data_IF_850134925274
#
_entry.id   IF_850134925274
#
_cell.length_a   1.000
_cell.length_b   1.000
_cell.length_c   1.000
_cell.angle_alpha   90.00
_cell.angle_beta   90.00
_cell.angle_gamma   90.00
#
_symmetry.space_group_name_H-M   'P 1'
#
loop_
_entity.id
_entity.type
_entity.pdbx_description
1 polymer ?
#
# COMPACT_ATOMS: atom_id res chain seq x y z
N UNK A 1 -2.08 -42.91 39.84
CA UNK A 1 -2.91 -41.83 38.93
C UNK A 1 -2.14 -41.65 38.13
N UNK A 2 -1.76 -41.82 37.00
CA UNK A 2 -0.79 -40.60 36.31
C UNK A 2 -1.95 -39.64 35.68
N UNK A 3 -1.69 -38.86 36.02
CA UNK A 3 -1.87 -37.61 35.10
C UNK A 3 -2.31 -37.44 34.14
N UNK A 4 -3.66 -37.63 33.29
CA UNK A 4 -3.92 -37.62 31.82
C UNK A 4 -3.65 -36.12 31.22
N UNK A 5 -2.34 -36.37 30.38
CA UNK A 5 -1.53 -34.92 30.21
C UNK A 5 -2.96 -34.88 28.79
N UNK A 6 -3.19 -33.91 28.95
CA UNK A 6 -3.96 -32.87 27.95
C UNK A 6 -3.25 -32.69 26.81
N UNK A 7 -4.14 -33.24 25.49
CA UNK A 7 -3.71 -32.92 23.88
C UNK A 7 -3.85 -31.85 23.92
N UNK A 8 -3.01 -30.51 24.29
CA UNK A 8 -3.47 -28.90 23.51
C UNK A 8 -2.59 -28.66 22.08
N UNK A 9 -1.87 -29.18 21.60
CA UNK A 9 -0.57 -28.80 20.72
C UNK A 9 -1.73 -29.05 19.08
N UNK A 10 -1.37 -27.88 18.61
CA UNK A 10 -1.54 -28.26 16.65
C UNK A 10 -0.06 -28.31 16.46
N UNK A 11 0.04 -29.41 15.59
CA UNK A 11 1.78 -30.47 15.25
C UNK A 11 1.17 -29.27 13.40
N UNK A 12 2.44 -28.94 13.42
CA UNK A 12 2.47 -28.55 11.81
C UNK A 12 3.55 -29.25 11.31
N UNK A 13 3.57 -29.71 10.06
CA UNK A 13 4.52 -30.82 9.36
C UNK A 13 4.62 -30.34 8.41
N UNK A 14 5.63 -29.68 7.72
CA UNK A 14 6.20 -29.40 5.87
C UNK A 14 7.02 -30.51 5.22
N UNK A 15 7.04 -29.88 4.20
CA UNK A 15 8.39 -29.45 3.30
C UNK A 15 9.65 -28.51 3.43
N UNK A 16 10.68 -29.00 4.58
CA UNK A 16 11.92 -28.18 4.86
C UNK A 16 12.86 -28.31 3.67
N UNK A 17 13.23 -27.04 3.19
CA UNK A 17 13.08 -26.38 3.20
C UNK A 17 12.00 -24.95 2.49
N UNK A 18 11.56 -25.83 1.61
CA UNK A 18 10.35 -25.17 0.66
C UNK A 18 9.26 -24.21 1.26
N UNK A 19 8.67 -25.15 2.18
CA UNK A 19 6.96 -24.55 2.67
C UNK A 19 6.93 -24.01 3.83
N UNK A 20 8.46 -23.77 4.09
CA UNK A 20 8.73 -22.95 5.65
C UNK A 20 8.20 -21.48 5.57
N UNK A 21 7.74 -20.79 4.41
CA UNK A 21 7.18 -19.42 4.80
C UNK A 21 5.41 -19.79 5.10
N UNK A 22 4.86 -20.75 4.32
CA UNK A 22 3.49 -21.06 4.62
C UNK A 22 3.56 -21.33 5.88
N UNK A 23 4.32 -22.10 6.47
CA UNK A 23 4.04 -22.99 7.80
C UNK A 23 4.90 -22.18 8.74
N UNK A 24 5.38 -20.63 8.56
CA UNK A 24 5.35 -20.29 9.51
C UNK A 24 4.70 -19.22 9.93
N UNK A 25 3.92 -18.49 8.37
CA UNK A 25 3.20 -17.41 8.52
C UNK A 25 2.17 -18.24 9.38
N UNK A 26 1.30 -20.15 8.82
CA UNK A 26 0.49 -20.34 9.58
C UNK A 26 0.64 -20.46 10.81
N UNK A 27 1.60 -20.97 11.64
CA UNK A 27 1.81 -21.10 12.58
C UNK A 27 1.39 -19.90 13.57
N UNK A 28 2.10 -18.51 13.01
CA UNK A 28 1.76 -17.38 13.71
C UNK A 28 0.29 -16.93 13.58
N UNK A 29 -0.54 -17.09 13.10
CA UNK A 29 -1.66 -16.72 13.13
C UNK A 29 -2.54 -17.88 13.90
N UNK A 30 -2.11 -19.18 13.87
CA UNK A 30 -2.80 -19.89 14.78
C UNK A 30 -2.58 -19.63 16.34
N UNK A 31 -1.55 -19.48 16.68
CA UNK A 31 -0.76 -19.02 17.67
C UNK A 31 -1.46 -17.32 18.25
N UNK A 32 -1.66 -16.35 17.57
CA UNK A 32 -2.48 -15.10 17.92
C UNK A 32 -3.67 -15.14 17.74
N UNK A 33 -4.33 -16.59 17.77
CA UNK A 33 -5.96 -16.72 17.57
C UNK A 33 -5.75 -17.75 18.75
N UNK A 34 -4.51 -17.60 19.41
CA UNK A 34 -4.56 -18.47 20.98
C UNK A 34 -4.60 -19.91 20.77
N UNK A 35 -4.18 -20.46 20.13
CA UNK A 35 -3.41 -22.02 19.73
C UNK A 35 -2.30 -22.03 20.15
N UNK A 36 -1.68 -23.95 21.24
CA UNK A 36 -0.61 -23.83 21.11
C UNK A 36 -0.07 -24.78 19.64
N UNK A 37 1.14 -24.18 19.57
CA UNK A 37 1.32 -25.00 18.10
C UNK A 37 2.73 -25.32 18.13
N UNK A 38 3.17 -26.62 17.56
CA UNK A 38 4.46 -27.07 17.55
C UNK A 38 4.87 -27.28 15.72
N UNK A 39 5.92 -26.63 15.85
CA UNK A 39 7.04 -26.54 14.27
C UNK A 39 8.20 -27.03 14.25
N UNK A 40 8.61 -27.82 13.47
CA UNK A 40 10.19 -28.20 13.34
C UNK A 40 11.06 -27.59 13.56
N UNK A 41 10.69 -26.11 13.70
CA UNK A 41 12.14 -25.07 14.02
C UNK A 41 12.22 -24.55 15.03
N UNK A 42 11.27 -25.24 16.26
CA UNK A 42 11.51 -24.52 17.59
C UNK A 42 12.23 -24.82 18.45
N UNK A 43 13.14 -25.61 18.43
CA UNK A 43 13.80 -26.16 19.36
C UNK A 43 15.33 -26.38 18.93
N UNK A 44 15.73 -26.04 18.25
CA UNK A 44 16.87 -26.54 17.44
C UNK A 44 18.39 -25.96 17.57
N UNK A 45 19.16 -25.79 18.96
CA UNK A 45 20.27 -25.32 19.20
C UNK A 45 21.83 -25.56 18.79
N UNK A 46 21.15 -27.17 18.22
CA UNK A 46 22.25 -28.39 17.58
C UNK A 46 22.89 -29.01 19.20
N UNK A 47 22.71 -30.34 18.93
CA UNK A 47 23.65 -31.29 19.98
C UNK A 47 22.23 -32.26 20.28
N UNK A 48 20.85 -32.43 20.42
CA UNK A 48 19.87 -33.12 20.68
C UNK A 48 19.47 -34.43 19.85
N UNK A 49 18.37 -35.35 20.10
CA UNK A 49 18.09 -36.31 19.71
C UNK A 49 16.73 -35.97 18.53
N UNK A 50 16.55 -35.23 17.62
CA UNK A 50 15.86 -34.55 16.39
C UNK A 50 14.08 -35.68 16.72
N UNK A 51 14.75 -37.10 16.47
CA UNK A 51 13.78 -37.79 16.25
C UNK A 51 12.35 -38.18 17.29
N UNK A 52 13.28 -38.40 18.46
CA UNK A 52 13.01 -38.73 20.08
C UNK A 52 11.78 -37.01 20.48
N UNK A 53 12.27 -36.33 20.62
CA UNK A 53 11.53 -35.08 20.47
C UNK A 53 10.03 -34.77 19.52
N UNK A 54 10.36 -35.40 18.40
CA UNK A 54 9.07 -35.33 17.03
C UNK A 54 8.16 -36.49 17.66
N UNK A 55 8.65 -37.73 17.87
CA UNK A 55 7.75 -38.73 18.56
C UNK A 55 7.01 -38.19 20.11
N UNK A 56 7.44 -38.00 20.48
CA UNK A 56 7.02 -37.56 22.01
C UNK A 56 6.26 -36.45 21.89
N UNK A 57 5.89 -35.46 21.05
CA UNK A 57 4.90 -34.21 20.31
C UNK A 57 4.16 -35.06 19.70
N UNK A 58 4.05 -35.58 18.62
CA UNK A 58 3.10 -36.31 17.81
C UNK A 58 2.29 -37.09 19.17
N UNK A 59 2.95 -37.79 20.21
CA UNK A 59 1.80 -39.35 20.45
C UNK A 59 1.79 -38.38 21.47
N UNK A 60 2.32 -37.65 22.07
CA UNK A 60 1.95 -37.39 23.76
C UNK A 60 0.57 -35.76 23.93
N UNK A 61 1.81 -34.60 22.94
CA UNK A 61 1.02 -33.55 23.29
C UNK A 61 0.22 -32.74 22.07
N UNK A 62 0.30 -33.79 20.85
CA UNK A 62 -0.65 -33.12 19.93
C UNK A 62 -2.33 -33.52 19.64
N UNK A 63 -2.85 -32.62 19.78
CA UNK A 63 -4.52 -32.88 19.66
C UNK A 63 -4.99 -33.05 18.16
N UNK A 64 -4.13 -31.94 17.13
CA UNK A 64 -3.86 -32.24 15.71
C UNK A 64 -2.93 -31.91 15.15
N UNK A 65 -2.77 -32.84 13.93
CA UNK A 65 -1.48 -32.96 12.87
C UNK A 65 -2.20 -32.23 11.78
N UNK A 66 -1.37 -31.12 11.22
CA UNK A 66 -2.06 -30.55 10.06
C UNK A 66 -1.04 -30.96 9.26
N UNK A 67 -0.77 -31.42 7.84
CA UNK A 67 -0.12 -31.55 6.95
C UNK A 67 -0.04 -30.25 6.01
N UNK A 68 0.95 -29.41 5.72
CA UNK A 68 1.13 -29.31 4.78
C UNK A 68 1.34 -29.75 3.48
N UNK A 69 0.34 -29.76 2.74
CA UNK A 69 0.22 -30.60 1.55
C UNK A 69 0.82 -29.52 0.21
N UNK A 70 1.86 -30.14 -0.65
CA UNK A 70 2.28 -28.90 -1.43
C UNK A 70 2.94 -29.89 -2.68
N UNK A 71 3.34 -30.02 -3.88
CA UNK A 71 4.00 -30.70 -4.31
C UNK A 71 5.64 -30.70 -4.26
N UNK A 72 6.34 -30.35 -2.84
CA UNK A 72 7.74 -30.11 -2.54
C UNK A 72 7.34 -31.36 -1.42
N UNK A 73 6.55 -31.84 -1.15
CA UNK A 73 6.55 -32.99 0.01
C UNK A 73 7.02 -34.35 -0.65
N UNK A 74 6.88 -34.70 -2.26
CA UNK A 74 7.67 -35.81 -3.06
C UNK A 74 9.27 -34.92 -3.64
N UNK A 75 10.24 -35.71 -3.87
CA UNK A 75 11.61 -35.61 -3.97
C UNK A 75 11.40 -35.31 -6.15
N UNK A 76 10.93 -35.39 -6.88
CA UNK A 76 10.10 -35.30 -7.82
C UNK A 76 8.17 -35.84 -8.13
N UNK A 77 8.32 -35.12 -9.37
CA UNK A 77 6.70 -34.84 -9.41
C UNK A 77 6.47 -36.09 -9.97
N UNK A 78 6.84 -36.46 -11.11
CA UNK A 78 6.81 -37.83 -11.63
C UNK A 78 6.74 -39.59 -11.29
N UNK A 79 7.65 -39.25 -10.10
CA UNK A 79 7.79 -40.92 -9.03
C UNK A 79 6.92 -40.89 -8.15
N UNK A 80 6.50 -40.31 -7.80
CA UNK A 80 5.54 -40.09 -6.60
C UNK A 80 6.01 -40.52 -5.40
N UNK A 81 7.59 -39.73 -4.75
CA UNK A 81 8.31 -40.77 -3.45
C UNK A 81 8.38 -39.46 -2.64
N UNK A 82 7.59 -39.69 -1.42
CA UNK A 82 8.02 -38.72 -0.41
C UNK A 82 8.90 -38.72 -0.06
N UNK A 83 9.46 -37.13 0.91
CA UNK A 83 10.63 -37.02 1.21
C UNK A 83 10.77 -38.00 2.51
N UNK A 84 11.42 -38.92 2.72
CA UNK A 84 11.63 -39.82 3.82
C UNK A 84 11.11 -39.31 5.08
N UNK A 85 11.24 -37.88 5.82
CA UNK A 85 11.18 -37.16 6.98
C UNK A 85 10.18 -37.86 7.37
N UNK A 86 9.23 -36.22 5.93
CA UNK A 86 7.69 -36.15 5.83
C UNK A 86 6.60 -37.93 5.71
N UNK A 87 7.34 -38.40 5.68
CA UNK A 87 6.27 -39.65 5.13
C UNK A 87 6.77 -40.67 6.77
N UNK A 88 8.07 -40.41 7.27
CA UNK A 88 7.56 -40.73 8.41
C UNK A 88 7.00 -40.52 9.89
N UNK A 89 6.85 -39.24 9.38
CA UNK A 89 5.84 -38.48 10.26
C UNK A 89 4.70 -38.29 9.97
N UNK A 90 4.25 -38.29 8.79
CA UNK A 90 2.57 -39.00 8.31
C UNK A 90 2.37 -40.52 8.88
N UNK A 91 3.45 -41.35 8.72
CA UNK A 91 3.23 -43.07 9.00
C UNK A 91 3.05 -42.84 10.49
N UNK A 92 3.97 -42.37 11.24
CA UNK A 92 3.49 -42.39 12.71
C UNK A 92 2.77 -40.96 13.04
N UNK A 93 2.08 -40.22 12.58
CA UNK A 93 0.59 -39.60 12.74
C UNK A 93 -0.59 -40.25 12.74
N UNK A 94 -0.65 -41.19 11.65
CA UNK A 94 -1.52 -42.20 10.96
C UNK A 94 -1.48 -43.33 12.26
N UNK A 95 -0.61 -44.04 13.02
CA UNK A 95 -0.18 -44.69 14.03
C UNK A 95 -1.20 -44.38 15.04
N UNK A 96 -0.42 -42.87 15.34
CA UNK A 96 -1.39 -42.35 17.10
C UNK A 96 -3.08 -42.39 16.24
N UNK A 97 -3.17 -41.99 15.23
CA UNK A 97 -4.89 -42.08 15.34
C UNK A 97 -5.29 -43.23 15.29
N UNK A 98 -4.64 -44.59 14.64
CA UNK A 98 -5.41 -45.71 14.67
C UNK A 98 -5.49 -45.95 16.23
N UNK A 99 -3.98 -45.50 16.78
CA UNK A 99 -4.13 -46.39 18.50
C UNK A 99 -5.27 -45.26 19.50
N UNK A 100 -5.59 -44.11 19.22
CA UNK A 100 -6.02 -42.83 19.89
C UNK A 100 -7.65 -43.24 18.90
N UNK A 101 -8.53 -44.01 19.25
CA UNK A 101 -9.92 -43.74 18.00
C UNK A 101 -10.71 -42.49 18.55
N UNK A 102 -10.56 -42.08 19.74
CA UNK A 102 -11.22 -40.50 19.97
C UNK A 102 -10.73 -39.76 19.38
N UNK A 103 -9.80 -39.67 19.55
CA UNK A 103 -8.90 -38.40 18.60
C UNK A 103 -9.31 -38.17 17.35
N UNK A 104 -10.85 -37.59 16.93
CA UNK A 104 -11.66 -37.59 15.76
C UNK A 104 -10.95 -36.40 14.73
N UNK A 105 -10.66 -36.99 13.59
CA UNK A 105 -10.15 -36.18 12.57
C UNK A 105 -8.67 -35.59 13.15
N UNK A 106 -7.70 -36.65 13.38
CA UNK A 106 -6.34 -35.86 13.88
C UNK A 106 -5.98 -35.52 13.10
N UNK A 107 -6.02 -36.50 11.98
CA UNK A 107 -4.89 -35.51 10.85
C UNK A 107 -5.47 -34.87 10.19
N UNK A 108 -5.24 -33.62 9.29
CA UNK A 108 -5.34 -32.97 8.32
C UNK A 108 -4.94 -32.54 7.30
N UNK A 109 -5.37 -32.13 6.41
CA UNK A 109 -4.12 -31.75 5.32
C UNK A 109 -4.85 -30.53 4.49
N UNK A 110 -3.76 -29.81 4.74
CA UNK A 110 -3.41 -28.51 4.21
C UNK A 110 -3.29 -28.31 2.82
N UNK A 111 -3.81 -27.80 1.36
CA UNK A 111 -3.13 -28.36 0.30
C UNK A 111 -2.63 -26.55 -0.34
N UNK A 112 -1.87 -26.23 -0.21
CA UNK A 112 -1.29 -24.45 -0.61
C UNK A 112 -0.69 -24.91 -2.35
N UNK A 113 -0.71 -25.53 -2.75
CA UNK A 113 -0.28 -25.26 -4.32
C UNK A 113 -0.75 -26.10 -5.34
N UNK A 114 -2.37 -26.34 -5.18
CA UNK A 114 -2.68 -27.56 -5.82
C UNK A 114 -2.11 -28.79 -6.05
N UNK A 115 -1.21 -29.34 -5.12
CA UNK A 115 -0.84 -30.52 -5.31
C UNK A 115 -1.38 -31.25 -5.78
N UNK A 116 -1.42 -32.70 -6.52
CA UNK A 116 -2.37 -33.52 -7.13
C UNK A 116 -3.08 -34.30 -6.16
N UNK A 117 -4.26 -35.34 -5.84
CA UNK A 117 -4.48 -35.90 -4.36
C UNK A 117 -3.86 -37.50 -4.92
N UNK A 118 -3.33 -37.83 -3.73
CA UNK A 118 -2.70 -39.80 -3.95
C UNK A 118 -1.23 -38.91 -4.17
N UNK A 119 -0.33 -38.36 -3.18
CA UNK A 119 0.59 -37.85 -3.39
C UNK A 119 1.37 -39.47 -2.86
N UNK A 120 0.71 -39.45 -2.03
CA UNK A 120 1.25 -40.67 -0.35
C UNK A 120 -0.06 -41.89 -0.11
N UNK A 121 0.24 -42.49 -0.33
CA UNK A 121 -1.23 -43.45 0.19
C UNK A 121 -2.18 -42.90 1.31
N UNK A 122 -3.90 -43.00 1.00
CA UNK A 122 -5.01 -42.25 1.80
C UNK A 122 -5.16 -41.08 1.50
N UNK A 123 -3.84 -40.19 0.70
CA UNK A 123 -3.98 -38.85 0.72
C UNK A 123 -5.23 -38.69 0.05
N UNK A 124 -5.75 -39.61 -0.58
CA UNK A 124 -7.06 -39.15 -1.78
C UNK A 124 -7.95 -39.35 -1.33
N UNK A 125 -8.25 -39.95 -0.26
CA UNK A 125 -9.42 -40.61 0.60
C UNK A 125 -10.12 -39.34 1.65
N UNK A 126 -8.67 -38.73 2.10
CA UNK A 126 -8.81 -37.79 3.46
C UNK A 126 -9.19 -36.29 2.37
N UNK A 127 -10.12 -35.63 2.96
CA UNK A 127 -10.75 -34.29 2.79
C UNK A 127 -10.22 -32.66 3.45
N UNK A 128 -9.15 -32.29 1.87
CA UNK A 128 -8.72 -31.46 2.33
C UNK A 128 -8.69 -30.04 2.23
N UNK A 129 -8.15 -29.48 3.16
CA UNK A 129 -8.86 -27.71 3.20
C UNK A 129 -7.47 -27.05 2.06
N UNK A 130 -7.89 -26.41 1.27
CA UNK A 130 -7.36 -25.52 0.36
C UNK A 130 -7.22 -24.43 0.93
N UNK A 131 -6.07 -23.95 0.37
CA UNK A 131 -5.41 -22.40 0.68
C UNK A 131 -4.84 -22.04 -0.62
N UNK A 132 -4.90 -22.44 -1.95
CA UNK A 132 -4.61 -22.36 -3.20
C UNK A 132 -4.81 -21.11 -3.37
N UNK A 133 -5.85 -20.22 -3.48
CA UNK A 133 -6.33 -18.68 -4.00
C UNK A 133 -5.90 -17.83 -3.15
N UNK A 134 -5.78 -18.23 -2.07
CA UNK A 134 -5.88 -17.02 -0.97
C UNK A 134 -5.85 -17.38 0.65
N UNK A 135 -4.62 -17.29 1.12
CA UNK A 135 -4.35 -18.12 2.63
C UNK A 135 -4.99 -17.73 3.70
N UNK A 136 -5.82 -16.48 3.62
CA UNK A 136 -6.66 -15.92 4.54
C UNK A 136 -8.27 -16.97 4.78
N UNK A 137 -8.62 -17.46 3.40
CA UNK A 137 -9.87 -17.80 2.59
C UNK A 137 -9.30 -19.05 3.29
N UNK A 138 -8.59 -19.88 3.24
CA UNK A 138 -8.19 -21.43 3.81
C UNK A 138 -8.24 -21.27 5.16
N UNK A 139 -7.09 -20.45 6.35
CA UNK A 139 -7.49 -20.27 7.75
C UNK A 139 -8.72 -20.00 8.24
N UNK A 140 -9.56 -19.39 7.38
CA UNK A 140 -11.55 -19.12 7.91
C UNK A 140 -11.74 -20.18 8.27
N UNK A 141 -11.39 -21.23 6.72
CA UNK A 141 -12.13 -23.09 7.25
C UNK A 141 -11.50 -23.81 8.21
N UNK A 142 -10.04 -23.97 8.56
CA UNK A 142 -9.35 -24.39 9.13
C UNK A 142 -9.63 -23.85 10.69
N UNK A 143 -9.39 -22.48 11.19
CA UNK A 143 -10.17 -21.95 12.33
C UNK A 143 -11.26 -22.40 12.20
N UNK A 144 -12.71 -22.62 11.52
CA UNK A 144 -14.07 -22.67 11.86
C UNK A 144 -13.81 -24.67 12.18
N UNK A 145 -13.37 -25.22 11.39
CA UNK A 145 -12.92 -26.59 11.85
C UNK A 145 -12.49 -26.50 13.12
N UNK A 146 -11.44 -26.50 13.75
CA UNK A 146 -10.52 -26.31 14.94
C UNK A 146 -11.98 -25.91 16.05
N UNK A 147 -12.43 -24.82 16.04
CA UNK A 147 -13.61 -24.44 16.68
C UNK A 147 -14.32 -25.50 16.83
N UNK A 148 -15.55 -25.75 15.79
CA UNK A 148 -16.34 -27.21 15.62
C UNK A 148 -15.66 -28.47 16.16
N UNK A 149 -14.46 -28.84 16.54
CA UNK A 149 -13.86 -29.79 17.31
C UNK A 149 -13.42 -29.26 18.63
N UNK A 150 -13.78 -28.00 18.83
CA UNK A 150 -13.40 -27.98 20.29
C UNK A 150 -12.29 -27.86 20.81
N UNK A 151 -11.28 -27.51 20.18
CA UNK A 151 -9.80 -27.38 20.17
C UNK A 151 -9.11 -26.08 21.34
N UNK A 152 -9.24 -26.52 22.60
CA UNK A 152 -8.73 -25.63 23.78
C UNK A 152 -7.59 -24.53 22.84
N UNK A 153 -7.93 -23.46 23.60
CA UNK A 153 -6.79 -22.43 22.92
C UNK A 153 -6.06 -21.63 24.43
N UNK A 154 -4.74 -21.99 24.49
CA UNK A 154 -4.22 -21.83 25.52
C UNK A 154 -4.04 -20.50 25.89
N UNK A 155 -4.47 -19.97 26.55
CA UNK A 155 -4.74 -18.15 27.07
C UNK A 155 -3.78 -18.24 28.49
N UNK A 156 -2.94 -17.60 27.90
CA UNK A 156 -2.25 -16.01 28.79
C UNK A 156 -0.61 -15.86 28.42
N UNK A 157 -0.71 -14.34 27.97
CA UNK A 157 0.65 -13.63 28.31
C UNK A 157 1.89 -13.88 27.30
N UNK A 158 2.18 -14.74 27.13
CA UNK A 158 3.68 -15.06 26.72
C UNK A 158 3.53 -14.98 24.81
N UNK A 159 4.05 -14.12 24.39
CA UNK A 159 4.94 -13.53 23.30
C UNK A 159 4.89 -15.09 22.62
N UNK A 160 4.89 -16.29 21.52
CA UNK A 160 5.34 -17.25 21.25
C UNK A 160 6.92 -16.70 21.07
N UNK A 161 7.32 -18.31 20.99
CA UNK A 161 8.90 -18.81 20.62
C UNK A 161 8.90 -18.36 19.14
N UNK A 162 7.95 -18.65 18.40
CA UNK A 162 7.68 -18.34 16.50
C UNK A 162 7.08 -17.01 16.49
N UNK A 163 6.86 -16.22 17.15
CA UNK A 163 6.14 -14.79 17.09
C UNK A 163 7.78 -14.19 17.20
N UNK A 164 8.39 -14.37 18.17
CA UNK A 164 9.50 -13.80 18.37
C UNK A 164 10.97 -13.96 17.19
N UNK A 165 10.94 -15.42 17.04
CA UNK A 165 11.65 -15.92 15.41
C UNK A 165 11.02 -15.29 14.47
N UNK A 166 9.93 -15.13 14.48
CA UNK A 166 9.67 -14.73 12.81
C UNK A 166 10.01 -12.79 13.17
N UNK A 167 9.07 -12.87 14.02
CA UNK A 167 9.79 -11.27 14.56
C UNK A 167 11.26 -10.76 14.17
N UNK A 168 11.91 -12.09 14.52
CA UNK A 168 13.53 -12.13 14.83
C UNK A 168 14.09 -12.29 13.20
N UNK A 169 13.62 -12.83 12.78
CA UNK A 169 14.04 -13.93 10.82
C UNK A 169 13.34 -12.40 10.30
N UNK A 170 12.67 -11.95 10.38
CA UNK A 170 11.97 -10.92 9.57
C UNK A 170 12.33 -9.73 9.90
N UNK A 171 12.56 -9.11 11.16
CA UNK A 171 12.83 -7.88 12.00
C UNK A 171 14.19 -8.21 13.25
N UNK A 172 15.22 -9.30 12.70
CA UNK A 172 16.53 -9.29 13.50
C UNK A 172 16.81 -7.42 12.92
N UNK A 173 16.62 -6.42 12.42
CA UNK A 173 17.67 -5.52 12.77
C UNK A 173 16.98 -3.96 12.96
N UNK A 174 15.46 -4.06 12.51
CA UNK A 174 14.50 -3.15 12.59
C UNK A 174 13.39 -3.28 14.06
N UNK A 175 14.03 -3.59 14.57
CA UNK A 175 13.12 -3.77 16.12
C UNK A 175 12.43 -2.03 16.45
N UNK A 176 11.27 -2.20 16.56
CA UNK A 176 11.09 -0.70 17.42
C UNK A 176 11.01 -0.31 18.15
N UNK A 177 12.23 0.66 18.66
CA UNK A 177 13.00 0.99 20.21
C UNK A 177 12.69 2.21 20.44
N UNK A 178 12.66 2.69 21.54
CA UNK A 178 12.25 4.36 22.29
C UNK A 178 13.45 5.00 21.62
N UNK A 179 12.81 5.61 20.51
CA UNK A 179 13.68 6.68 19.77
C UNK A 179 12.59 7.78 19.08
N UNK A 180 13.00 9.20 20.13
CA UNK A 180 12.56 10.21 20.21
C UNK A 180 12.41 10.42 18.32
N UNK A 181 11.50 10.28 17.62
CA UNK A 181 11.51 10.78 15.88
C UNK A 181 10.41 11.45 15.21
N UNK A 182 10.89 11.91 14.28
CA UNK A 182 9.67 13.38 13.98
C UNK A 182 9.31 12.58 12.60
N UNK A 183 8.35 12.30 12.34
CA UNK A 183 7.58 11.61 11.02
C UNK A 183 6.92 12.68 10.20
N UNK A 184 6.50 12.10 8.78
CA UNK A 184 6.11 13.37 8.41
C UNK A 184 4.94 12.42 7.91
N UNK A 185 3.67 13.32 7.53
CA UNK A 185 2.70 12.68 7.14
C UNK A 185 2.32 12.72 5.39
N UNK A 186 1.19 11.97 4.84
CA UNK A 186 1.37 12.68 3.47
C UNK A 186 0.20 13.63 3.20
N UNK A 187 -0.02 14.53 4.21
CA UNK A 187 -1.14 15.39 4.65
C UNK A 187 -0.40 16.71 4.23
N UNK A 188 -0.27 17.76 2.85
CA UNK A 188 -0.03 18.86 2.73
C UNK A 188 -1.15 20.25 2.91
N UNK A 189 -0.90 20.77 3.81
CA UNK A 189 -2.29 21.40 4.17
C UNK A 189 -1.54 22.96 3.60
N UNK A 190 -2.67 23.87 3.37
CA UNK A 190 -2.59 24.76 2.79
C UNK A 190 -2.65 25.52 4.51
N UNK A 191 -1.65 26.64 4.68
CA UNK A 191 -1.51 27.99 5.67
C UNK A 191 -2.39 28.82 5.41
N UNK A 192 -3.00 29.31 4.08
CA UNK A 192 -3.79 30.17 3.89
C UNK A 192 -4.45 30.24 2.73
N UNK A 193 -6.03 30.67 2.45
CA UNK A 193 -6.78 30.17 1.70
C UNK A 193 -7.42 31.37 1.16
N UNK A 194 -8.40 31.64 0.29
CA UNK A 194 -9.05 32.78 -0.14
C UNK A 194 -10.05 32.87 0.90
N UNK A 195 -10.91 33.74 1.61
CA UNK A 195 -12.24 34.11 2.26
C UNK A 195 -13.22 33.26 1.73
N UNK A 196 -13.44 33.65 0.25
CA UNK A 196 -14.62 33.06 -0.80
C UNK A 196 -14.16 32.47 -2.28
N UNK A 197 -15.26 31.64 -2.26
CA UNK A 197 -15.18 30.90 -3.88
C UNK A 197 -16.29 31.34 -4.47
N UNK A 198 -16.66 31.37 -5.55
CA UNK A 198 -17.67 31.80 -6.07
C UNK A 198 -18.57 30.84 -6.67
N UNK A 199 -19.79 30.65 -7.06
CA UNK A 199 -20.86 29.48 -8.01
C UNK A 199 -21.41 30.48 -8.59
N UNK A 200 -21.15 30.30 -10.41
CA UNK A 200 -22.19 31.37 -11.42
C UNK A 200 -22.92 29.71 -12.04
N UNK A 201 -24.48 30.34 -11.59
CA UNK A 201 -25.32 29.05 -12.09
C UNK A 201 -25.95 29.82 -13.61
N UNK A 202 -25.96 29.10 -14.68
CA UNK A 202 -26.37 29.66 -15.96
C UNK A 202 -27.53 28.70 -16.23
N UNK A 203 -28.74 29.36 -17.06
CA UNK A 203 -30.06 28.90 -17.49
C UNK A 203 -29.35 27.55 -18.43
N UNK A 204 -28.52 26.97 -18.94
CA UNK A 204 -27.75 25.51 -19.38
C UNK A 204 -26.90 25.66 -19.69
N UNK A 205 -26.27 24.66 -19.75
CA UNK A 205 -24.81 24.18 -20.53
C UNK A 205 -24.08 25.01 -21.06
N UNK A 206 -24.81 25.44 -22.16
CA UNK A 206 -24.05 26.03 -23.91
C UNK A 206 -23.89 27.35 -23.29
N UNK A 207 -24.60 28.07 -22.66
CA UNK A 207 -24.06 29.35 -21.77
C UNK A 207 -22.98 29.14 -20.84
N UNK A 208 -22.84 28.11 -20.14
CA UNK A 208 -21.85 27.95 -19.23
C UNK A 208 -20.26 27.58 -20.25
N UNK A 209 -20.60 26.83 -20.83
CA UNK A 209 -19.76 26.36 -21.76
C UNK A 209 -18.92 28.21 -22.67
N UNK A 210 -20.02 29.08 -23.34
CA UNK A 210 -19.73 30.17 -23.71
C UNK A 210 -19.03 31.17 -23.15
N UNK A 211 -19.33 31.13 -21.61
CA UNK A 211 -18.81 32.00 -20.69
C UNK A 211 -17.59 31.65 -20.33
N UNK A 212 -17.37 30.07 -20.21
CA UNK A 212 -15.60 29.21 -19.29
C UNK A 212 -15.19 29.98 -20.79
N UNK A 213 -15.58 29.64 -21.85
CA UNK A 213 -14.45 29.99 -23.28
C UNK A 213 -14.08 31.89 -22.82
N UNK A 214 -14.78 32.17 -22.88
CA UNK A 214 -14.52 33.59 -22.55
C UNK A 214 -13.47 34.24 -21.30
N UNK A 215 -13.54 32.82 -20.50
CA UNK A 215 -12.79 33.29 -18.96
C UNK A 215 -11.80 32.57 -18.92
N UNK A 216 -11.40 31.85 -19.91
CA UNK A 216 -10.28 30.64 -20.44
C UNK A 216 -8.57 31.11 -20.17
N UNK A 217 -8.48 32.40 -19.41
CA UNK A 217 -7.40 33.21 -18.60
C UNK A 217 -7.38 32.77 -17.00
N UNK A 218 -8.68 32.41 -16.42
CA UNK A 218 -9.06 32.16 -14.86
C UNK A 218 -9.10 30.78 -14.93
N UNK A 219 -8.36 30.65 -12.94
CA UNK A 219 -8.61 29.55 -12.69
C UNK A 219 -10.09 28.98 -12.27
N UNK A 220 -11.13 28.34 -13.07
CA UNK A 220 -11.99 27.94 -13.15
C UNK A 220 -12.27 26.51 -13.40
N UNK A 221 -13.27 26.11 -12.97
CA UNK A 221 -14.09 24.82 -13.88
C UNK A 221 -15.61 24.73 -14.02
N UNK A 222 -16.32 24.10 -15.24
CA UNK A 222 -17.45 23.64 -15.16
C UNK A 222 -18.18 22.65 -14.42
N UNK A 223 -19.02 22.55 -14.03
CA UNK A 223 -19.90 21.48 -13.28
C UNK A 223 -21.14 21.86 -13.81
N UNK A 224 -21.72 21.42 -14.94
CA UNK A 224 -22.66 21.31 -15.80
C UNK A 224 -23.21 22.37 -16.05
N UNK A 225 -24.12 23.58 -15.78
CA UNK A 225 -24.62 24.82 -16.03
C UNK A 225 -23.52 25.43 -15.13
N UNK A 226 -22.98 25.49 -14.01
CA UNK A 226 -22.39 26.23 -13.65
C UNK A 226 -20.81 26.35 -13.56
N UNK A 227 -20.34 27.40 -13.16
CA UNK A 227 -18.64 27.89 -13.38
C UNK A 227 -18.49 28.01 -11.92
N UNK A 228 -17.26 27.43 -11.76
CA UNK A 228 -17.26 27.77 -9.95
C UNK A 228 -15.16 28.27 -10.02
N UNK A 229 -14.78 29.18 -9.92
CA UNK A 229 -13.63 30.04 -9.52
C UNK A 229 -13.64 30.96 -8.57
N UNK A 230 -12.50 31.33 -8.26
CA UNK A 230 -12.50 32.15 -7.18
C UNK A 230 -12.58 33.46 -6.95
N UNK A 231 -12.67 34.36 -8.64
CA UNK A 231 -13.13 35.32 -8.88
C UNK A 231 -14.22 35.63 -8.59
N UNK A 232 -14.80 36.91 -8.34
CA UNK A 232 -15.71 37.34 -7.85
C UNK A 232 -16.59 37.61 -9.09
N UNK A 233 -15.61 38.12 -10.65
CA UNK A 233 -16.54 38.84 -11.55
C UNK A 233 -15.81 37.81 -12.86
N UNK A 234 -17.02 37.55 -13.54
CA UNK A 234 -16.87 36.95 -14.74
C UNK A 234 -17.00 37.86 -16.17
N UNK A 235 -16.07 37.67 -17.13
CA UNK A 235 -16.50 38.46 -18.13
C UNK A 235 -17.72 37.21 -19.08
N UNK A 236 -19.11 38.28 -19.11
CA UNK A 236 -20.36 37.94 -19.35
C UNK A 236 -20.41 37.92 -21.10
N UNK A 237 -19.61 38.44 -21.35
CA UNK A 237 -19.38 38.61 -23.16
C UNK A 237 -18.61 37.94 -24.16
N UNK A 238 -19.19 37.31 -24.82
CA UNK A 238 -18.95 36.01 -25.49
C UNK A 238 -19.44 36.40 -27.31
N UNK A 239 -18.39 35.56 -27.70
CA UNK A 239 -18.77 35.86 -29.23
C UNK A 239 -19.82 34.90 -29.84
N UNK A 240 -20.53 35.30 -30.72
CA UNK A 240 -22.16 34.73 -31.21
C UNK A 240 -21.53 35.24 -33.07
N UNK A 241 -22.46 34.18 -33.52
CA UNK A 241 -22.49 34.41 -35.04
C UNK A 241 -23.32 35.53 -35.06
N UNK A 242 -23.82 36.09 -34.33
CA UNK A 242 -24.49 37.55 -34.39
C UNK A 242 -24.50 38.60 -33.71
N UNK A 243 -22.96 38.60 -33.48
CA UNK A 243 -21.99 39.56 -32.94
C UNK A 243 -21.61 39.09 -31.07
N UNK A 244 -21.20 40.12 -30.68
CA UNK A 244 -21.28 40.14 -29.03
C UNK A 244 -22.40 40.01 -27.93
N UNK A 245 -22.45 38.89 -27.39
CA UNK A 245 -23.83 38.82 -26.49
C UNK A 245 -23.43 38.47 -25.10
N UNK A 246 -24.16 39.59 -24.35
CA UNK A 246 -24.02 39.66 -22.72
C UNK A 246 -24.96 38.53 -22.54
N UNK A 247 -24.25 37.12 -21.57
CA UNK A 247 -24.56 36.33 -20.77
C UNK A 247 -24.80 36.24 -19.46
N UNK A 248 -26.03 36.68 -18.78
CA UNK A 248 -26.17 36.68 -17.64
C UNK A 248 -26.51 35.56 -17.09
N UNK A 249 -25.78 35.33 -15.25
CA UNK A 249 -26.04 34.49 -14.54
C UNK A 249 -27.31 34.49 -13.64
N UNK A 250 -28.18 32.95 -13.83
CA UNK A 250 -29.57 32.97 -13.20
C UNK A 250 -28.99 33.14 -11.50
N UNK A 251 -28.46 32.94 -10.54
CA UNK A 251 -27.82 32.91 -9.97
C UNK A 251 -26.40 33.07 -9.46
N UNK A 252 -25.61 33.57 -8.33
CA UNK A 252 -24.01 33.48 -7.87
C UNK A 252 -24.57 33.25 -6.35
N UNK A 253 -23.12 32.31 -6.02
CA UNK A 253 -23.74 32.30 -4.84
C UNK A 253 -22.34 32.33 -4.27
N UNK A 254 -22.10 32.69 -2.71
CA UNK A 254 -20.77 33.41 -2.59
C UNK A 254 -20.88 32.22 -1.15
N UNK A 255 -19.76 31.27 -1.56
CA UNK A 255 -18.79 30.36 -0.30
C UNK A 255 -18.16 30.63 0.38
N UNK A 256 -18.22 31.07 1.65
CA UNK A 256 -17.35 31.33 2.75
C UNK A 256 -16.81 30.19 2.88
N UNK A 257 -15.19 30.21 2.77
CA UNK A 257 -14.36 28.84 2.86
C UNK A 257 -14.34 28.25 4.33
N UNK A 258 -14.36 29.68 5.16
CA UNK A 258 -14.10 29.34 6.86
C UNK A 258 -15.45 28.76 7.41
N UNK A 259 -16.85 28.64 6.67
CA UNK A 259 -17.79 28.09 6.96
C UNK A 259 -18.13 26.63 6.49
N UNK A 260 -17.47 26.61 4.98
CA UNK A 260 -17.86 25.14 4.32
C UNK A 260 -16.55 24.33 5.18
N UNK A 261 -15.65 24.93 5.95
CA UNK A 261 -14.43 23.99 6.25
C UNK A 261 -15.13 23.50 7.85
N UNK A 262 -15.67 24.24 8.45
CA UNK A 262 -16.45 24.34 9.43
C UNK A 262 -17.75 23.13 9.93
N UNK A 263 -18.23 22.97 8.52
CA UNK A 263 -19.14 22.45 8.35
C UNK A 263 -20.64 23.42 8.52
N UNK A 264 -21.77 22.96 7.48
CA UNK A 264 -22.67 23.78 7.68
C UNK A 264 -24.11 22.57 6.41
N UNK A 265 -25.29 22.65 7.88
CA UNK A 265 -26.38 22.32 6.90
C UNK A 265 -27.11 23.31 5.65
N UNK A 266 -27.03 22.51 4.90
CA UNK A 266 -28.59 23.38 3.91
C UNK A 266 -28.95 22.95 3.01
N UNK A 267 -30.64 22.64 2.86
CA UNK A 267 -31.15 21.77 2.26
C UNK A 267 -31.40 22.75 0.73
N UNK A 268 -31.03 23.55 0.22
CA UNK A 268 -30.77 24.43 -0.61
C UNK A 268 -29.70 23.99 -1.14
N UNK A 269 -29.71 24.31 -2.61
CA UNK A 269 -28.17 24.20 -3.55
C UNK A 269 -27.65 25.73 -3.34
N UNK A 270 -26.05 25.66 -3.04
CA UNK A 270 -25.55 24.38 -2.34
C UNK A 270 -25.57 23.86 -1.51
N UNK A 271 -25.81 23.02 -1.43
CA UNK A 271 -25.63 22.15 0.03
C UNK A 271 -24.28 22.08 -0.02
N UNK A 272 -23.98 21.06 1.35
CA UNK A 272 -22.45 21.27 2.03
C UNK A 272 -21.98 20.13 1.09
N UNK A 273 -22.50 19.43 0.74
CA UNK A 273 -21.95 18.39 -0.49
C UNK A 273 -21.75 18.62 -1.51
N UNK A 274 -22.09 19.76 -2.15
CA UNK A 274 -22.29 20.16 -3.29
C UNK A 274 -20.83 21.53 -3.09
N UNK A 275 -20.72 22.44 -2.20
CA UNK A 275 -19.95 23.31 -2.29
C UNK A 275 -18.34 23.06 -1.63
N UNK A 276 -18.60 21.75 -1.15
CA UNK A 276 -17.34 20.79 -0.70
C UNK A 276 -16.76 20.02 -1.94
N UNK A 277 -17.37 19.54 -2.96
CA UNK A 277 -17.02 18.80 -3.88
C UNK A 277 -16.44 19.80 -5.09
N UNK A 278 -17.22 20.97 -5.05
CA UNK A 278 -16.69 21.93 -6.20
C UNK A 278 -15.65 22.96 -5.35
N UNK A 279 -15.16 22.66 -4.65
CA UNK A 279 -14.39 23.38 -3.81
C UNK A 279 -13.18 22.64 -3.76
N UNK A 280 -13.18 21.35 -3.36
CA UNK A 280 -12.28 20.07 -3.80
C UNK A 280 -11.66 19.98 -5.12
N UNK A 281 -12.53 20.48 -6.24
CA UNK A 281 -12.52 20.24 -7.55
C UNK A 281 -11.33 21.18 -8.03
N UNK A 282 -11.96 22.45 -7.16
CA UNK A 282 -11.33 24.08 -7.55
C UNK A 282 -10.02 24.27 -7.22
N UNK A 283 -9.78 23.31 -5.78
CA UNK A 283 -8.30 23.57 -5.31
C UNK A 283 -7.41 22.48 -6.32
N UNK A 284 -7.76 21.76 -6.83
CA UNK A 284 -7.22 20.35 -7.56
C UNK A 284 -6.87 21.18 -9.31
N UNK A 285 -7.70 22.29 -9.27
CA UNK A 285 -7.79 22.95 -10.67
C UNK A 285 -6.31 23.95 -10.20
N UNK A 286 -6.58 24.86 -9.68
CA UNK A 286 -5.46 25.64 -9.12
C UNK A 286 -4.54 24.98 -8.59
N UNK A 287 -3.81 23.96 -7.89
CA UNK A 287 -2.91 23.09 -7.80
C UNK A 287 -2.24 22.65 -9.62
N UNK A 288 -2.90 22.18 -10.31
CA UNK A 288 -3.04 21.19 -11.91
C UNK A 288 -1.86 23.04 -12.59
N UNK A 289 -3.41 24.02 -12.25
CA UNK A 289 -2.53 25.57 -13.06
C UNK A 289 -1.05 25.51 -12.59
N UNK A 290 -0.98 25.94 -11.04
CA UNK A 290 0.21 26.22 -10.25
C UNK A 290 1.42 25.34 -11.05
N UNK A 291 1.58 23.61 -11.04
CA UNK A 291 2.47 23.06 -11.52
C UNK A 291 2.91 23.15 -12.93
N UNK A 292 1.65 23.22 -13.75
CA UNK A 292 2.24 23.25 -15.07
C UNK A 292 3.44 24.63 -15.31
N UNK A 293 2.72 25.38 -14.49
CA UNK A 293 3.12 26.83 -14.95
C UNK A 293 4.91 27.01 -14.42
N UNK A 294 4.64 26.24 -13.35
CA UNK A 294 6.42 25.78 -13.12
C UNK A 294 7.10 24.71 -13.87
N UNK A 295 6.35 24.40 -14.82
CA UNK A 295 7.36 22.99 -15.96
C UNK A 295 7.12 22.07 -15.95
N UNK A 296 6.34 21.55 -14.68
CA UNK A 296 5.93 20.35 -14.49
C UNK A 296 5.11 19.02 -15.79
N UNK A 297 5.61 18.14 -16.18
CA UNK A 297 4.57 17.21 -16.63
C UNK A 297 3.48 16.34 -16.00
N UNK A 298 2.75 15.77 -16.14
CA UNK A 298 1.81 15.09 -16.12
C UNK A 298 1.43 13.71 -16.76
N UNK A 299 1.18 12.55 -16.21
CA UNK A 299 0.41 11.83 -16.66
C UNK A 299 -0.72 11.24 -15.80
N UNK A 300 -1.81 10.66 -16.75
CA UNK A 300 -2.28 10.16 -16.60
C UNK A 300 -2.72 8.48 -16.12
N UNK A 301 -2.94 8.04 -14.85
CA UNK A 301 -3.43 7.01 -14.26
C UNK A 301 -4.65 6.30 -14.64
N UNK A 302 -4.56 5.11 -14.59
CA UNK A 302 -5.74 4.03 -15.55
C UNK A 302 -7.14 4.66 -14.54
N UNK A 303 -7.29 5.58 -13.24
CA UNK A 303 -7.73 6.13 -12.60
C UNK A 303 -8.55 7.59 -13.05
N UNK A 304 -8.05 7.35 -13.35
CA UNK A 304 -7.89 9.34 -14.57
C UNK A 304 -7.49 10.28 -13.38
N UNK A 305 -6.22 9.87 -12.58
CA UNK A 305 -5.94 10.52 -11.61
C UNK A 305 -4.31 11.06 -12.27
N UNK A 306 -3.79 12.19 -12.13
CA UNK A 306 -2.65 12.72 -12.48
C UNK A 306 -1.07 12.59 -11.74
N UNK A 307 -0.68 11.64 -12.21
CA UNK A 307 0.77 12.41 -11.48
C UNK A 307 1.47 13.26 -12.01
N UNK A 308 1.92 14.09 -11.18
CA UNK A 308 3.18 15.06 -11.59
C UNK A 308 4.37 14.88 -11.20
N UNK A 309 5.39 15.00 -12.40
CA UNK A 309 7.05 14.96 -12.42
C UNK A 309 7.59 15.76 -12.89
N UNK A 310 8.92 16.18 -12.88
CA UNK A 310 9.50 16.95 -13.41
C UNK A 310 10.78 16.50 -14.30
N UNK A 311 10.33 17.11 -15.88
CA UNK A 311 11.06 16.01 -16.87
C UNK A 311 12.60 17.07 -16.90
N UNK A 312 13.82 16.22 -17.75
CA UNK A 312 15.21 17.60 -17.53
C UNK A 312 14.95 18.65 -18.10
N UNK A 313 13.80 19.30 -18.56
CA UNK A 313 13.82 20.53 -18.71
C UNK A 313 13.46 21.31 -17.52
N UNK A 314 12.44 20.89 -16.72
CA UNK A 314 12.17 21.83 -15.58
C UNK A 314 13.03 21.21 -14.50
N UNK A 315 13.96 20.47 -14.80
CA UNK A 315 15.11 20.18 -13.69
C UNK A 315 15.92 19.63 -14.09
N UNK A 316 17.08 20.49 -15.06
CA UNK A 316 17.77 19.86 -15.88
C UNK A 316 19.28 18.86 -14.90
N UNK A 317 19.58 19.76 -13.20
CA UNK A 317 20.61 18.88 -12.60
C UNK A 317 20.00 17.99 -11.74
N UNK A 318 18.31 17.28 -12.15
CA UNK A 318 18.00 15.93 -11.66
C UNK A 318 18.05 16.13 -10.11
N UNK A 319 18.47 17.16 -9.28
CA UNK A 319 18.88 17.07 -7.97
C UNK A 319 18.14 17.99 -7.68
N UNK A 320 17.54 18.22 -5.73
CA UNK A 320 16.66 18.71 -5.10
C UNK A 320 17.13 18.75 -3.79
N UNK A 321 17.97 20.01 -3.38
CA UNK A 321 18.40 20.37 -1.91
C UNK A 321 16.98 20.66 -1.22
N UNK A 322 16.62 20.29 0.12
CA UNK A 322 15.50 20.56 1.12
C UNK A 322 15.90 20.46 2.42
N UNK A 323 15.44 21.29 3.29
CA UNK A 323 15.45 20.95 4.68
C UNK A 323 14.25 20.19 5.35
N UNK A 324 14.98 20.11 6.22
CA UNK A 324 13.92 18.86 7.47
C UNK A 324 13.53 20.00 8.65
N UNK A 325 11.91 19.91 8.45
CA UNK A 325 10.90 20.47 9.21
C UNK A 325 11.90 20.44 10.56
N UNK A 326 11.65 21.27 11.38
CA UNK A 326 12.62 21.44 13.02
C UNK A 326 13.28 21.23 13.51
N UNK A 327 14.85 21.08 11.92
CA UNK A 327 15.83 20.65 12.28
C UNK A 327 16.59 21.15 11.89
N UNK A 328 18.08 21.74 11.65
CA UNK A 328 19.28 22.64 10.99
C UNK A 328 19.58 21.69 10.18
N UNK A 329 18.77 20.99 8.71
CA UNK A 329 19.44 19.58 8.44
C UNK A 329 18.99 20.03 6.79
N UNK A 330 20.07 20.20 6.22
CA UNK A 330 19.88 19.93 4.51
C UNK A 330 20.39 18.75 4.19
N UNK A 331 19.50 18.07 3.13
CA UNK A 331 19.84 16.96 2.07
C UNK A 331 20.04 17.17 0.66
N UNK A 332 20.06 16.43 0.09
CA UNK A 332 20.26 16.52 -1.77
C UNK A 332 19.83 15.27 -2.20
N UNK A 333 18.25 15.50 -2.68
CA UNK A 333 18.03 13.95 -3.71
C UNK A 333 17.83 14.03 -5.45
N UNK A 334 18.12 12.78 -5.74
CA UNK A 334 18.03 12.88 -7.36
C UNK A 334 16.21 12.86 -7.14
N UNK A 335 15.69 13.47 -7.76
CA UNK A 335 13.70 13.30 -8.28
C UNK A 335 14.09 12.95 -10.01
N UNK A 336 14.94 12.56 -10.45
CA UNK A 336 14.93 11.66 -12.01
C UNK A 336 16.63 11.26 -12.05
N UNK A 337 16.52 10.71 -12.96
CA UNK A 337 18.06 10.21 -13.47
C UNK A 337 17.57 8.85 -14.44
N UNK A 338 19.21 8.61 -15.13
CA UNK A 338 18.93 7.27 -16.02
C UNK A 338 18.53 5.93 -15.36
N UNK A 339 18.12 5.18 -15.80
CA UNK A 339 17.40 3.86 -15.39
C UNK A 339 17.78 2.61 -16.71
N UNK A 340 18.63 2.06 -16.25
CA UNK A 340 19.17 1.20 -17.30
C UNK A 340 18.90 1.71 -18.93
N UNK A 341 18.85 0.84 -19.76
CA UNK A 341 18.25 0.83 -20.92
C UNK A 341 17.26 1.47 -21.63
N UNK A 342 16.31 1.38 -20.46
CA UNK A 342 14.88 2.06 -21.07
C UNK A 342 14.44 3.39 -20.93
N UNK A 343 15.60 4.70 -20.28
CA UNK A 343 15.56 5.79 -20.15
C UNK A 343 15.88 6.03 -18.83
N UNK A 344 15.07 7.08 -18.75
CA UNK A 344 14.84 7.57 -17.31
C UNK A 344 13.79 7.60 -16.39
N UNK A 345 14.15 7.50 -15.03
CA UNK A 345 13.19 7.26 -14.07
C UNK A 345 12.96 8.72 -13.36
N UNK A 346 11.18 8.79 -12.61
CA UNK A 346 11.28 9.94 -12.33
C UNK A 346 10.34 9.86 -11.16
N UNK A 347 10.48 10.49 -9.99
CA UNK A 347 9.79 10.41 -8.96
C UNK A 347 8.87 11.47 -9.18
N UNK A 348 7.19 11.36 -8.97
CA UNK A 348 6.29 11.54 -9.36
C UNK A 348 5.38 11.88 -8.09
N UNK A 349 4.44 12.69 -7.96
CA UNK A 349 3.51 12.81 -7.31
C UNK A 349 1.80 12.84 -7.22
N UNK A 350 1.18 12.44 -6.69
CA UNK A 350 -0.40 12.43 -7.53
C UNK A 350 -1.02 13.17 -6.47
N UNK A 351 -2.12 14.16 -6.45
CA UNK A 351 -2.56 14.96 -5.39
C UNK A 351 -4.07 14.96 -5.31
N UNK A 352 -4.32 14.31 -3.80
CA UNK A 352 -5.95 14.72 -3.78
C UNK A 352 -6.44 15.08 -2.84
N UNK A 353 -7.35 16.46 -3.22
CA UNK A 353 -8.05 17.49 -2.37
C UNK A 353 -8.65 16.98 -1.31
N UNK A 354 -8.15 17.27 0.03
CA UNK A 354 -9.21 16.71 1.20
C UNK A 354 -8.57 18.38 1.54
N UNK A 355 -10.30 18.24 2.74
CA UNK A 355 -11.01 19.29 3.70
C UNK A 355 -10.58 18.95 5.04
N UNK A 356 -10.68 17.29 5.47
CA UNK A 356 -10.59 17.26 6.65
C UNK A 356 -9.19 16.31 6.78
N UNK A 357 -8.81 16.27 7.76
CA UNK A 357 -8.82 17.07 8.46
C UNK A 357 -8.23 18.89 9.17
N UNK A 358 -7.68 18.93 7.83
CA UNK A 358 -7.03 20.89 7.65
C UNK A 358 -7.33 19.91 5.44
N UNK A 359 -7.98 21.26 5.44
CA UNK A 359 -7.77 21.84 3.91
C UNK A 359 -6.40 21.56 3.48
N UNK A 360 -6.19 20.69 2.50
CA UNK A 360 -5.11 21.02 1.22
C UNK A 360 -4.95 19.22 0.63
N UNK A 361 -4.07 19.00 0.31
CA UNK A 361 -4.01 17.79 -0.33
C UNK A 361 -3.24 16.54 0.27
N UNK A 362 -3.55 15.43 0.27
CA UNK A 362 -3.09 13.86 0.34
C UNK A 362 -2.37 13.94 -0.56
N UNK A 363 -1.21 13.38 -0.47
CA UNK A 363 -0.21 12.94 -1.57
C UNK A 363 0.04 11.64 -1.53
N UNK A 364 0.42 10.71 -3.09
CA UNK A 364 0.98 9.77 -2.66
C UNK A 364 2.17 9.68 -3.86
N UNK A 365 2.98 9.11 -3.56
CA UNK A 365 4.51 8.96 -4.16
C UNK A 365 4.22 7.66 -5.75
N UNK A 366 4.54 8.23 -6.07
CA UNK A 366 5.04 7.18 -7.83
C UNK A 366 6.32 7.37 -8.21
N UNK A 367 6.57 6.15 -9.44
CA UNK A 367 8.00 6.20 -9.88
C UNK A 367 7.29 6.12 -11.22
N UNK A 368 7.84 6.88 -12.29
CA UNK A 368 7.21 6.82 -13.36
C UNK A 368 8.35 6.73 -14.85
N UNK A 369 8.55 6.28 -15.28
CA UNK A 369 9.45 5.74 -16.92
C UNK A 369 9.11 6.44 -18.13
N UNK A 370 10.52 7.54 -18.29
CA UNK A 370 10.22 8.04 -19.89
C UNK A 370 11.47 7.56 -21.06
N UNK A 371 11.02 7.56 -21.95
CA UNK A 371 12.20 6.93 -22.82
C UNK A 371 13.21 8.27 -22.77
N UNK A 372 12.87 9.06 -23.61
CA UNK A 372 13.98 10.44 -23.64
C UNK A 372 13.93 11.21 -22.57
N UNK A 373 14.00 10.94 -21.31
CA UNK A 373 13.74 11.65 -20.13
C UNK A 373 12.73 13.15 -19.83
N UNK A 374 11.59 12.46 -20.89
CA UNK A 374 10.22 13.59 -21.27
C UNK A 374 8.98 12.85 -21.41
N UNK A 375 8.86 11.91 -22.92
CA UNK A 375 7.81 10.90 -22.92
C UNK A 375 7.74 9.73 -22.20
N UNK A 376 6.69 9.89 -21.02
CA UNK A 376 6.55 8.69 -20.57
C UNK A 376 6.19 7.55 -21.45
N UNK A 377 6.88 6.03 -21.01
CA UNK A 377 6.42 4.76 -21.72
C UNK A 377 5.35 4.60 -21.49
N UNK A 378 4.78 4.07 -22.89
CA UNK A 378 3.08 4.10 -23.02
C UNK A 378 3.09 2.73 -22.72
N UNK A 379 3.40 1.46 -22.38
CA UNK A 379 3.43 0.40 -22.62
C UNK A 379 3.27 0.11 -20.67
N UNK A 380 2.04 0.04 -20.31
CA UNK A 380 1.58 -0.71 -19.11
C UNK A 380 2.54 -1.62 -18.17
N UNK A 381 2.74 -2.87 -18.60
CA UNK A 381 3.10 -3.77 -18.00
C UNK A 381 5.11 -3.22 -18.20
N UNK A 382 5.22 -2.74 -18.75
CA UNK A 382 7.08 -2.11 -18.63
C UNK A 382 6.83 -0.99 -17.75
N UNK A 383 6.11 -0.20 -17.40
CA UNK A 383 6.16 1.02 -16.53
C UNK A 383 5.86 0.09 -14.97
N UNK A 384 4.67 -1.05 -15.06
CA UNK A 384 4.72 -1.78 -13.74
C UNK A 384 6.00 -2.45 -13.41
N UNK A 385 6.90 -3.56 -14.12
CA UNK A 385 7.54 -4.18 -14.07
C UNK A 385 8.87 -3.27 -13.40
N UNK A 386 9.00 -2.55 -14.45
CA UNK A 386 10.17 -1.19 -13.64
C UNK A 386 10.07 -0.36 -12.60
N UNK A 387 9.04 -0.48 -12.16
CA UNK A 387 8.64 0.51 -10.93
C UNK A 387 8.74 -0.31 -9.42
N UNK A 388 8.42 -1.65 -10.14
CA UNK A 388 9.04 -2.26 -9.27
C UNK A 388 10.09 -3.11 -8.65
N UNK A 389 10.66 -2.97 -9.51
CA UNK A 389 12.05 -3.26 -9.71
C UNK A 389 12.65 -2.15 -9.38
N UNK A 390 12.77 -0.52 -9.33
CA UNK A 390 13.57 0.13 -8.81
C UNK A 390 12.80 0.47 -7.41
N UNK A 391 11.24 0.69 -7.04
CA UNK A 391 11.35 0.75 -6.09
C UNK A 391 11.27 -0.69 -5.05
N UNK A 392 11.82 -1.33 -5.14
CA UNK A 392 11.93 -2.90 -4.24
C UNK A 392 13.04 -2.14 -3.04
N UNK A 393 13.76 -1.05 -3.45
CA UNK A 393 15.02 -0.64 -2.75
C UNK A 393 15.00 0.97 -1.73
N UNK A 394 13.52 0.79 -2.16
CA UNK A 394 13.13 2.36 -1.83
C UNK A 394 12.15 2.13 -0.59
N UNK A 395 13.01 2.26 0.90
CA UNK A 395 11.98 2.51 2.19
C UNK A 395 11.55 3.74 2.35
N UNK A 396 10.98 4.20 3.93
CA UNK A 396 10.52 5.29 3.59
C UNK A 396 11.34 6.59 3.99
N UNK A 397 12.85 6.48 4.49
CA UNK A 397 13.68 7.52 4.22
C UNK A 397 13.84 7.73 2.83
N UNK A 398 13.41 7.22 1.68
CA UNK A 398 14.14 7.20 0.29
C UNK A 398 12.43 7.82 -0.36
N UNK A 399 11.36 7.31 0.33
CA UNK A 399 10.27 7.85 -0.32
C UNK A 399 9.63 9.12 0.52
N UNK A 400 10.02 9.52 1.92
CA UNK A 400 10.37 11.09 2.59
C UNK A 400 10.69 11.74 1.82
N UNK A 401 12.12 11.28 1.78
CA UNK A 401 13.25 12.16 1.58
C UNK A 401 13.11 12.83 -0.10
N UNK A 402 12.13 12.29 -1.19
CA UNK A 402 12.46 12.61 -2.38
C UNK A 402 10.57 12.99 -2.24
N UNK A 403 9.75 12.90 -1.80
CA UNK A 403 8.55 13.62 -1.40
C UNK A 403 8.92 15.35 -0.98
N UNK A 404 9.68 15.00 -0.10
CA UNK A 404 10.05 16.18 1.12
C UNK A 404 11.39 17.89 -0.09
N UNK A 405 12.15 16.74 -1.18
CA UNK A 405 12.55 17.35 -2.05
C UNK A 405 11.57 17.62 -3.29
N UNK A 406 10.76 17.14 -3.80
CA UNK A 406 9.99 17.46 -4.70
C UNK A 406 9.20 18.52 -4.22
N UNK A 407 8.46 18.70 -2.89
CA UNK A 407 7.56 19.82 -2.35
C UNK A 407 8.56 21.22 -2.26
N UNK A 408 9.91 20.83 -2.04
CA UNK A 408 10.99 21.98 -1.95
C UNK A 408 11.16 22.24 -3.35
N UNK A 409 11.55 21.70 -4.49
CA UNK A 409 11.55 22.13 -5.87
C UNK A 409 10.31 22.85 -6.66
N UNK A 410 8.86 22.86 -5.53
CA UNK A 410 7.63 23.71 -6.09
C UNK A 410 7.71 24.85 -5.51
N UNK A 411 8.94 25.66 -4.65
CA UNK A 411 8.95 27.01 -4.17
C UNK A 411 9.65 27.70 -4.92
N UNK A 412 9.05 28.68 -5.39
CA UNK A 412 9.73 29.62 -6.65
C UNK A 412 10.92 30.23 -5.49
N UNK A 413 12.14 30.65 -6.12
CA UNK A 413 13.20 31.23 -5.25
C UNK A 413 13.15 31.33 -4.00
N UNK A 414 13.17 32.69 -3.23
CA UNK A 414 13.63 33.02 -1.82
C UNK A 414 12.03 32.51 -1.07
N UNK A 415 11.15 32.36 -1.48
CA UNK A 415 9.82 31.78 -0.94
C UNK A 415 10.36 30.97 0.12
N UNK A 416 9.21 31.75 1.01
CA UNK A 416 9.51 30.26 2.94
C UNK A 416 8.67 28.84 2.54
N UNK A 417 7.33 29.10 1.35
CA UNK A 417 6.52 28.53 1.02
C UNK A 417 5.96 28.26 -0.59
N UNK A 418 5.03 27.09 -0.54
CA UNK A 418 4.40 27.15 -1.90
C UNK A 418 3.18 27.71 -2.35
N UNK A 419 3.41 29.06 -2.93
CA UNK A 419 2.33 29.80 -3.39
C UNK A 419 1.69 29.37 -4.72
N UNK A 420 0.31 29.04 -4.60
CA UNK A 420 -0.66 29.07 -5.69
C UNK A 420 -1.78 30.31 -6.11
N UNK A 421 -1.62 30.93 -7.39
CA UNK A 421 -2.31 31.47 -8.30
C UNK A 421 -3.67 31.78 -7.58
N UNK A 422 -4.46 32.20 -7.09
CA UNK A 422 -5.65 32.34 -7.36
C UNK A 422 -5.95 33.79 -8.61
N UNK A 423 -7.13 33.81 -9.21
CA UNK A 423 -7.70 34.85 -9.77
C UNK A 423 -8.17 36.30 -8.93
N UNK A 424 -7.61 35.95 -7.49
CA UNK A 424 -8.35 37.10 -6.65
C UNK A 424 -7.06 37.67 -5.94
N UNK A 425 -6.99 38.74 -5.09
CA UNK A 425 -5.96 39.16 -4.34
C UNK A 425 -5.54 38.38 -3.25
N UNK A 426 -5.98 37.65 -3.22
CA UNK A 426 -5.28 35.97 -2.21
C UNK A 426 -5.08 34.87 -2.38
N UNK A 427 -4.19 34.25 -2.61
CA UNK A 427 -2.84 33.10 -3.16
C UNK A 427 -3.73 32.31 -2.33
N UNK A 428 -3.38 30.83 -2.55
CA UNK A 428 -3.16 29.83 -1.97
C UNK A 428 -2.08 29.11 -1.18
N UNK A 429 -1.12 29.63 0.06
CA UNK A 429 -0.32 29.66 0.36
C UNK A 429 -0.19 27.97 0.86
N UNK A 430 0.28 26.91 0.76
CA UNK A 430 0.61 26.03 1.47
C UNK A 430 1.52 26.19 2.27
N UNK A 431 1.76 25.03 3.20
CA UNK A 431 2.93 24.61 4.38
C UNK A 431 3.99 24.55 3.46
N UNK A 432 5.26 24.67 4.02
CA UNK A 432 6.42 24.64 3.73
C UNK A 432 6.81 23.25 4.14
N UNK A 433 5.71 22.37 4.14
CA UNK A 433 6.05 20.95 5.18
C UNK A 433 4.81 20.40 5.12
N UNK A 434 4.70 19.37 4.48
CA UNK A 434 3.67 18.26 5.23
C UNK A 434 3.50 17.93 6.92
N UNK A 435 2.40 17.61 6.91
CA UNK A 435 2.13 17.91 8.75
C UNK A 435 3.17 16.86 9.42
N UNK A 436 3.79 17.06 10.39
CA UNK A 436 4.37 16.02 11.49
C UNK A 436 4.48 16.11 12.75
N UNK A 437 4.59 14.85 12.92
CA UNK A 437 4.18 14.26 14.15
C UNK A 437 5.47 13.62 14.75
N UNK A 438 5.59 14.39 16.62
CA UNK A 438 6.46 13.36 17.39
C UNK A 438 6.37 11.98 17.73
N UNK A 439 7.04 10.80 17.30
CA UNK A 439 6.99 9.38 17.96
C UNK A 439 8.09 9.38 19.27
N UNK A 440 7.76 8.91 20.34
CA UNK A 440 8.21 7.86 21.21
C UNK A 440 9.25 7.04 20.92
N UNK A 441 8.89 6.21 19.26
CA UNK A 441 9.28 5.22 19.28
C UNK A 441 9.66 5.46 17.29
N UNK A 442 10.63 4.54 17.86
CA UNK A 442 11.41 4.89 15.78
C UNK A 442 11.78 3.73 15.28
N UNK A 443 12.73 3.17 14.62
CA UNK A 443 13.20 2.00 13.81
C UNK A 443 14.19 2.54 12.84
N UNK A 444 15.03 1.62 12.43
CA UNK A 444 15.71 1.76 11.60
C UNK A 444 15.88 1.49 10.26
N UNK A 445 15.97 1.60 8.89
CA UNK A 445 15.42 1.50 8.25
C UNK A 445 16.74 0.27 7.54
N UNK A 446 16.26 -0.50 6.56
CA UNK A 446 17.38 -1.64 6.31
C UNK A 446 18.18 -0.60 5.36
N UNK A 447 19.65 -1.02 5.57
CA UNK A 447 20.87 -0.68 4.54
C UNK A 447 21.73 -1.61 4.07
N UNK A 448 21.48 -3.26 5.11
CA UNK A 448 22.17 -4.16 4.14
C UNK A 448 21.46 -4.92 2.61
N UNK A 449 22.23 -5.03 1.87
CA UNK A 449 22.29 -5.72 0.51
C UNK A 449 21.50 -6.87 0.65
N UNK A 450 21.94 -7.83 2.03
CA UNK A 450 21.65 -9.22 1.67
C UNK A 450 20.36 -9.07 2.46
N UNK A 451 19.38 -8.04 3.11
CA UNK A 451 18.30 -7.66 3.44
C UNK A 451 17.50 -7.35 2.33
N UNK A 452 17.55 -5.90 1.60
CA UNK A 452 17.60 -6.38 0.35
C UNK A 452 17.17 -7.18 -0.53
N UNK A 453 17.46 -8.22 -0.13
CA UNK A 453 17.42 -9.29 -1.58
C UNK A 453 16.09 -10.46 -0.75
N UNK A 454 16.12 -10.24 0.63
CA UNK A 454 14.96 -11.27 1.11
C UNK A 454 13.61 -10.48 0.66
N UNK A 455 13.77 -9.08 0.05
CA UNK A 455 12.70 -8.79 -0.65
C UNK A 455 12.28 -8.72 -2.03
N UNK A 456 13.52 -10.07 -3.00
CA UNK A 456 13.65 -9.56 -4.05
C UNK A 456 12.68 -11.05 -4.60
N UNK A 457 12.70 -11.95 -3.70
CA UNK A 457 12.46 -13.42 -4.16
C UNK A 457 10.66 -13.94 -4.03
N UNK A 458 10.13 -13.33 -5.10
CA UNK A 458 8.70 -13.32 -5.12
C UNK A 458 7.96 -13.03 -6.81
N UNK A 459 9.11 -12.81 -7.62
CA UNK A 459 8.65 -12.40 -8.63
C UNK A 459 8.90 -12.60 -9.93
N UNK A 460 10.21 -13.36 -9.83
CA UNK A 460 11.17 -13.20 -11.27
C UNK A 460 10.52 -14.20 -12.11
N UNK A 461 9.68 -15.37 -11.91
CA UNK A 461 9.15 -15.88 -12.57
C UNK A 461 8.17 -15.47 -13.68
N UNK A 462 7.76 -14.73 -14.28
CA UNK A 462 6.65 -13.84 -14.88
C UNK A 462 6.75 -13.64 -16.21
N UNK A 463 8.09 -13.72 -16.25
CA UNK A 463 8.42 -13.30 -17.85
C UNK A 463 9.81 -13.79 -18.99
N UNK A 464 10.09 -14.97 -18.76
CA UNK A 464 10.55 -16.05 -19.37
C UNK A 464 9.81 -16.71 -20.67
N UNK A 465 8.27 -16.05 -21.28
CA UNK A 465 7.57 -16.67 -21.80
C UNK A 465 7.63 -15.33 -22.62
N UNK A 466 8.27 -14.86 -23.54
CA UNK A 466 7.56 -13.73 -24.91
C UNK A 466 8.94 -13.49 -25.66
N UNK A 467 9.83 -14.84 -25.73
CA UNK A 467 10.46 -15.07 -27.11
C UNK A 467 9.64 -16.57 -27.92
N UNK A 468 8.68 -15.36 -28.97
CA UNK A 468 8.29 -16.31 -30.16
C UNK A 468 7.27 -15.58 -30.75
N UNK A 469 7.57 -14.88 -32.36
CA UNK A 469 7.03 -14.53 -33.57
C UNK A 469 6.36 -13.03 -33.55
#
# INVERSE_FOLDING_TARGET
MEKATIRDTLFISHATPEDNEFTIWLATRLEQLGYKVWIDKNQLLGGENFWGDIEQAIKYETVKFLLVYSNNIVYKREEIEVKSGILTEINFAKQVAAENPDLKDFFTILNIDRAPRGLFEGSADTNQISFEENWAVGLGILVKKLEKDQIVKAYEGEKSAIAKFYLSQYLSGNKVFKKRELYYTNWWNAEKLPKHFYIFRFVNEVQAIAVSKANNQIISFRGANCIVCFSEILNRIVDSPVGKVEIENVERFDVEIGKLIAGYDSDTFPSYLDASNYFKRLLKRALHVSLRERGLSWYELSNKNNIYFHTIESLPKGKVTFDFAKQERKKTKNLLGKHLEIGNWHFALSFRSVLHPEPGFHINSHILFTSNGKIPIESKSVQHSHRRRKGRRMFNEEWRDQMLAFLASLKRYEDPCVSMRTDCASAIEMKAFPEVFWSQYGYIDPKEKERMEIFIDETDLDHLDDEEF
#
